data_IF_642924510074
#
_entry.id   IF_642924510074
#
_cell.length_a   1.000
_cell.length_b   1.000
_cell.length_c   1.000
_cell.angle_alpha   90.00
_cell.angle_beta   90.00
_cell.angle_gamma   90.00
#
_symmetry.space_group_name_H-M   'P 1'
#
loop_
_entity.id
_entity.type
_entity.pdbx_description
1 polymer ?
#
# COMPACT_ATOMS: atom_id res chain seq x y z
N UNK A 1 9.37 1.57 19.30
CA UNK A 1 8.20 1.76 18.88
C UNK A 1 7.74 0.79 18.24
N UNK A 2 6.32 0.43 17.90
CA UNK A 2 5.46 -0.65 17.34
C UNK A 2 5.94 -0.87 16.12
N UNK A 3 6.09 -1.74 15.69
CA UNK A 3 6.35 -2.03 14.38
C UNK A 3 4.85 -1.36 13.32
N UNK A 4 4.31 -0.73 13.32
CA UNK A 4 2.86 -0.99 12.43
C UNK A 4 3.22 -1.05 11.39
N UNK A 5 2.30 -2.18 11.15
CA UNK A 5 2.58 -1.83 9.00
C UNK A 5 1.06 -1.73 8.52
N UNK A 6 1.18 -0.69 7.10
CA UNK A 6 -0.02 0.03 6.20
C UNK A 6 -0.45 -1.04 5.58
N UNK A 7 -1.91 -1.19 5.25
CA UNK A 7 -2.09 -1.51 3.73
C UNK A 7 -3.19 -0.30 3.29
N UNK A 8 -2.68 -0.05 1.84
CA UNK A 8 -3.64 1.11 1.79
C UNK A 8 -4.68 0.86 0.43
N UNK A 9 -6.05 1.39 0.85
CA UNK A 9 -6.99 0.53 -0.30
C UNK A 9 -7.61 1.97 -1.15
N UNK A 10 -7.49 2.02 -2.15
CA UNK A 10 -7.61 3.03 -3.35
C UNK A 10 -6.65 4.19 -2.77
N UNK A 11 -5.51 3.58 -3.16
CA UNK A 11 -4.12 4.63 -2.84
C UNK A 11 -3.74 5.72 -3.77
N UNK A 12 -4.50 6.11 -4.63
CA UNK A 12 -3.96 7.21 -5.53
C UNK A 12 -2.68 7.23 -5.75
N UNK A 13 -2.39 8.59 -5.59
CA UNK A 13 -0.75 8.90 -5.50
C UNK A 13 0.17 8.42 -4.37
N UNK A 14 -0.50 7.62 -3.40
CA UNK A 14 0.02 7.21 -2.23
C UNK A 14 0.18 8.57 -1.20
N UNK A 15 -0.56 9.45 -0.83
CA UNK A 15 -0.46 10.26 0.44
C UNK A 15 -1.00 9.83 1.46
N UNK A 16 -1.57 8.69 1.94
CA UNK A 16 -1.69 8.00 2.95
C UNK A 16 -0.66 6.84 3.18
N UNK A 17 0.28 6.43 2.72
CA UNK A 17 1.21 6.18 2.52
C UNK A 17 2.32 6.84 2.82
N UNK A 18 2.77 7.86 2.22
CA UNK A 18 3.29 9.20 2.35
C UNK A 18 3.06 9.70 4.34
N UNK A 19 2.43 9.96 4.52
CA UNK A 19 1.52 10.64 5.55
C UNK A 19 1.69 9.25 7.00
N UNK A 20 1.68 7.99 6.23
CA UNK A 20 1.83 6.92 7.58
C UNK A 20 3.46 6.65 7.66
N UNK A 21 4.26 7.10 6.53
CA UNK A 21 5.48 6.79 6.69
C UNK A 21 6.23 7.99 7.61
N UNK A 22 5.65 9.19 7.39
CA UNK A 22 6.20 9.99 7.96
C UNK A 22 5.59 10.11 9.75
N UNK A 23 4.52 9.01 10.01
CA UNK A 23 4.34 8.77 11.21
C UNK A 23 5.30 7.36 11.95
N UNK A 24 5.89 7.24 10.93
CA UNK A 24 7.25 5.93 11.28
C UNK A 24 6.40 4.87 11.40
N UNK A 25 5.00 4.54 10.18
CA UNK A 25 4.28 3.26 10.12
C UNK A 25 4.82 3.01 8.97
N UNK A 26 4.99 1.73 8.40
CA UNK A 26 5.16 1.06 7.30
C UNK A 26 4.25 0.39 6.46
N UNK A 27 4.14 1.51 5.52
CA UNK A 27 3.27 0.63 3.95
C UNK A 27 3.80 -0.17 3.21
N UNK A 28 2.75 -1.52 3.32
CA UNK A 28 3.31 -2.78 2.73
C UNK A 28 2.89 -3.36 1.58
N UNK A 29 1.27 -3.28 1.46
CA UNK A 29 0.81 -3.18 0.50
C UNK A 29 -0.16 -2.04 0.25
N UNK A 30 -1.09 -1.95 -1.39
CA UNK A 30 -1.73 -0.88 -1.60
C UNK A 30 -2.77 -1.90 -2.91
N UNK A 31 -3.89 -1.02 -2.91
CA UNK A 31 -4.50 -1.44 -3.91
C UNK A 31 -5.16 0.24 -4.84
N UNK A 32 -4.81 -0.33 -6.17
CA UNK A 32 -5.08 0.97 -6.93
C UNK A 32 -5.05 0.06 -8.57
N UNK A 33 -5.91 0.72 -8.85
CA UNK A 33 -6.16 0.43 -10.44
C UNK A 33 -5.97 1.14 -11.72
N UNK A 34 -5.41 2.08 -11.48
CA UNK A 34 -5.02 3.57 -12.60
C UNK A 34 -3.33 3.11 -12.44
N UNK A 35 -3.28 2.89 -13.51
CA UNK A 35 -1.61 2.64 -13.97
C UNK A 35 -0.77 4.03 -13.32
N UNK A 36 -0.87 5.20 -13.45
CA UNK A 36 -0.32 6.48 -13.74
C UNK A 36 0.00 6.32 -12.27
N UNK A 37 -1.52 6.10 -10.76
CA UNK A 37 -0.96 6.74 -10.10
C UNK A 37 -0.42 5.31 -9.14
N UNK A 38 -0.63 4.05 -9.81
CA UNK A 38 0.56 2.96 -9.44
C UNK A 38 2.18 3.33 -9.83
N UNK A 39 2.19 3.70 -10.59
CA UNK A 39 3.82 4.20 -11.34
C UNK A 39 4.35 4.71 -10.31
N UNK A 40 3.71 6.40 -9.88
CA UNK A 40 3.95 7.45 -9.00
C UNK A 40 4.48 6.67 -7.65
N UNK A 41 3.76 5.80 -7.08
CA UNK A 41 4.03 4.81 -5.83
C UNK A 41 4.78 3.89 -5.92
N UNK A 42 5.09 3.12 -6.70
CA UNK A 42 6.07 2.21 -6.84
C UNK A 42 7.59 2.99 -6.62
N UNK A 43 7.55 4.09 -6.96
CA UNK A 43 8.66 5.31 -6.89
C UNK A 43 9.44 5.43 -5.84
N UNK A 44 8.20 5.82 -5.05
CA UNK A 44 8.23 6.11 -3.89
C UNK A 44 8.57 4.97 -2.35
N UNK A 45 7.55 4.27 -2.79
CA UNK A 45 7.79 2.86 -2.43
C UNK A 45 8.14 1.47 -2.90
N UNK A 46 9.06 1.23 -3.35
CA UNK A 46 9.52 0.39 -4.38
C UNK A 46 9.70 -1.11 -3.37
N UNK A 47 9.47 -1.31 -2.25
CA UNK A 47 9.14 -2.22 -1.52
C UNK A 47 7.51 -2.69 -0.88
N UNK A 48 7.20 -1.53 -1.44
CA UNK A 48 4.77 -1.84 -1.17
C UNK A 48 4.69 -2.84 -2.60
N UNK A 49 3.59 -3.81 -2.25
CA UNK A 49 2.97 -4.93 -3.24
C UNK A 49 2.18 -4.06 -3.72
N UNK A 50 1.80 -4.12 -5.04
CA UNK A 50 0.61 -3.29 -5.65
C UNK A 50 -0.57 -4.45 -6.43
N UNK A 51 -1.59 -4.45 -5.33
CA UNK A 51 -2.40 -5.67 -5.44
C UNK A 51 -3.07 -5.90 -6.59
N UNK A 52 -3.83 -3.86 -7.26
CA UNK A 52 -4.16 -4.05 -8.40
C UNK A 52 -6.00 -3.55 -8.13
N UNK A 53 -6.76 -4.56 -8.21
CA UNK A 53 -8.00 -4.40 -8.40
C UNK A 53 -9.16 -4.98 -6.67
N UNK A 54 -9.40 -4.27 -5.99
CA UNK A 54 -9.26 -4.75 -4.61
C UNK A 54 -10.59 -5.79 -4.98
N UNK A 55 -11.23 -6.03 -5.61
CA UNK A 55 -12.77 -6.68 -6.09
C UNK A 55 -12.31 -8.54 -6.16
N UNK A 56 -10.89 -8.65 -7.00
CA UNK A 56 -10.27 -9.80 -7.20
C UNK A 56 -9.21 -10.50 -6.31
N UNK A 57 -9.34 -9.29 -4.93
CA UNK A 57 -8.34 -9.83 -4.14
C UNK A 57 -9.24 -10.12 -3.12
N UNK A 58 -8.65 -11.48 -3.02
CA UNK A 58 -8.88 -12.24 -1.77
C UNK A 58 -8.37 -12.22 -0.33
N UNK A 59 -9.26 -11.52 0.35
CA UNK A 59 -8.27 -11.10 1.61
C UNK A 59 -7.53 -11.44 2.81
N UNK A 60 -8.53 -13.22 2.71
CA UNK A 60 -7.84 -14.29 3.88
C UNK A 60 -6.35 -14.68 3.07
N UNK A 61 -6.37 -13.99 1.77
CA UNK A 61 -4.52 -14.65 1.35
C UNK A 61 -3.92 -13.47 1.16
N UNK A 62 -4.11 -12.63 1.06
CA UNK A 62 -3.21 -11.12 1.52
C UNK A 62 -2.40 -11.47 3.13
N UNK A 63 -1.40 -12.01 2.46
CA UNK A 63 -0.41 -12.16 4.42
C UNK A 63 -0.58 -11.55 5.23
N UNK A 64 -1.13 -12.02 6.39
CA UNK A 64 -1.04 -11.14 7.96
C UNK A 64 0.13 -10.38 7.71
N UNK A 65 0.43 -9.11 7.38
CA UNK A 65 1.59 -8.49 7.99
C UNK A 65 1.60 -8.12 9.56
N UNK A 66 1.40 -9.04 10.51
CA UNK A 66 1.74 -9.09 11.61
C UNK A 66 2.69 -8.84 11.80
#
# INVERSE_FOLDING_TARGET
MPDIKLGSLFDGIGVFPLAASRCGIRPVWASEIEKAPISITKRHFPDMVHLGDITKVDGGKIPPFM
#
